data_IF_077608813097
#
_entry.id   IF_077608813097
#
_cell.length_a   1.000
_cell.length_b   1.000
_cell.length_c   1.000
_cell.angle_alpha   90.00
_cell.angle_beta   90.00
_cell.angle_gamma   90.00
#
_symmetry.space_group_name_H-M   'P 1'
#
loop_
_entity.id
_entity.type
_entity.pdbx_description
1 polymer ?
#
# COMPACT_ATOMS: atom_id res chain seq x y z
N UNK A 1 -17.01 3.50 43.25
CA UNK A 1 -18.13 2.42 42.47
C UNK A 1 -17.33 2.27 41.39
N UNK A 2 -17.05 1.58 41.18
CA UNK A 2 -16.46 0.65 39.55
C UNK A 2 -17.31 1.20 38.53
N UNK A 3 -18.75 1.00 38.66
CA UNK A 3 -19.88 1.20 38.11
C UNK A 3 -20.15 2.82 37.01
N UNK A 4 -19.57 3.40 37.53
CA UNK A 4 -19.44 5.04 36.91
C UNK A 4 -18.60 5.74 36.13
N UNK A 5 -17.41 4.45 36.43
CA UNK A 5 -16.31 5.20 35.34
C UNK A 5 -15.81 3.86 34.41
N UNK A 6 -16.72 3.01 34.34
CA UNK A 6 -17.49 1.91 33.55
C UNK A 6 -17.96 2.54 31.94
N UNK A 7 -19.20 3.35 32.24
CA UNK A 7 -19.69 4.16 31.10
C UNK A 7 -19.41 5.03 30.34
N UNK A 8 -18.45 5.94 31.46
CA UNK A 8 -17.13 6.97 31.09
C UNK A 8 -16.75 6.68 30.24
N UNK A 9 -15.84 5.65 30.32
CA UNK A 9 -14.42 5.29 29.67
C UNK A 9 -15.12 4.89 28.21
N UNK A 10 -16.36 3.53 28.47
CA UNK A 10 -16.92 3.11 27.46
C UNK A 10 -17.36 4.19 25.96
N UNK A 11 -18.01 5.49 26.73
CA UNK A 11 -18.76 6.43 26.12
C UNK A 11 -17.47 7.08 24.92
N UNK A 12 -16.33 7.40 25.40
CA UNK A 12 -15.38 7.43 24.59
C UNK A 12 -14.74 7.11 23.36
N UNK A 13 -15.01 5.34 23.80
CA UNK A 13 -15.16 4.41 22.29
C UNK A 13 -15.61 4.27 21.35
N UNK A 14 -14.73 4.32 20.29
CA UNK A 14 -15.44 4.62 18.94
C UNK A 14 -16.63 3.48 18.76
N UNK A 15 -17.98 3.91 18.06
CA UNK A 15 -19.01 3.25 18.33
C UNK A 15 -19.41 1.63 17.97
N UNK A 16 -18.48 1.58 16.64
CA UNK A 16 -17.47 0.33 16.13
C UNK A 16 -17.03 -0.63 17.06
N UNK A 17 -15.76 -0.29 18.06
CA UNK A 17 -15.02 -0.75 18.58
C UNK A 17 -15.96 -0.79 19.87
N UNK A 18 -17.10 -0.48 20.27
CA UNK A 18 -17.27 -0.13 21.55
C UNK A 18 -17.30 -2.07 21.90
N UNK A 19 -18.11 -2.34 21.48
CA UNK A 19 -18.93 -3.43 21.72
C UNK A 19 -17.52 -5.07 22.03
N UNK A 20 -16.73 -5.14 20.95
CA UNK A 20 -15.32 -5.81 21.48
C UNK A 20 -14.52 -5.25 22.34
N UNK A 21 -14.53 -3.91 22.27
CA UNK A 21 -13.51 -3.44 24.06
C UNK A 21 -14.22 -4.13 24.90
N UNK A 22 -15.76 -4.42 24.80
CA UNK A 22 -16.20 -4.35 26.14
C UNK A 22 -16.26 -5.71 26.71
N UNK A 23 -16.91 -6.65 25.43
CA UNK A 23 -16.39 -7.64 25.48
C UNK A 23 -14.80 -8.61 26.45
N UNK A 24 -14.07 -7.99 25.85
CA UNK A 24 -12.36 -7.73 26.27
C UNK A 24 -12.31 -7.82 27.42
N UNK A 25 -13.06 -6.63 28.18
CA UNK A 25 -13.09 -6.34 29.31
C UNK A 25 -14.09 -7.20 30.19
N UNK A 26 -14.88 -7.19 29.65
CA UNK A 26 -15.54 -8.15 30.29
C UNK A 26 -15.38 -10.02 30.99
N UNK A 27 -14.76 -10.41 29.64
CA UNK A 27 -14.08 -11.47 29.89
C UNK A 27 -12.23 -11.49 30.87
N UNK A 28 -12.16 -10.38 30.85
CA UNK A 28 -10.78 -10.01 32.40
C UNK A 28 -11.93 -10.05 33.45
N UNK A 29 -13.17 -9.65 33.62
CA UNK A 29 -13.72 -9.25 34.98
C UNK A 29 -14.42 -10.63 35.22
N UNK A 30 -14.58 -11.44 34.22
CA UNK A 30 -15.05 -12.80 34.50
C UNK A 30 -13.93 -13.59 35.00
N UNK A 31 -12.67 -13.64 34.65
CA UNK A 31 -11.56 -14.76 35.05
C UNK A 31 -11.38 -14.95 33.87
N UNK A 32 -12.20 -14.93 32.97
CA UNK A 32 -11.57 -15.87 31.27
C UNK A 32 -10.31 -15.45 30.80
N UNK A 33 -9.72 -14.58 30.78
CA UNK A 33 -8.92 -13.89 30.71
C UNK A 33 -7.66 -13.25 31.86
N UNK A 34 -6.35 -13.17 31.56
CA UNK A 34 -5.11 -12.73 32.85
C UNK A 34 -5.53 -11.08 32.50
N UNK A 35 -5.34 -10.60 31.08
CA UNK A 35 -5.01 -9.49 30.56
C UNK A 35 -5.72 -8.85 29.48
N UNK A 36 -5.88 -7.76 29.51
CA UNK A 36 -7.07 -7.53 27.96
C UNK A 36 -5.91 -6.27 27.35
N UNK A 37 -5.67 -6.93 25.85
CA UNK A 37 -4.93 -6.24 25.22
C UNK A 37 -5.33 -5.61 23.73
N UNK A 38 -6.03 -4.23 24.28
CA UNK A 38 -7.02 -4.12 22.42
C UNK A 38 -6.56 -3.00 22.00
N UNK A 39 -6.68 -2.50 20.86
CA UNK A 39 -6.21 -1.36 20.08
C UNK A 39 -7.66 -1.26 19.52
N UNK A 40 -7.87 0.54 19.80
CA UNK A 40 -9.26 0.75 19.10
C UNK A 40 -9.10 2.35 19.24
N UNK A 41 -10.50 2.73 18.66
CA UNK A 41 -10.37 4.21 18.05
C UNK A 41 -11.42 4.84 19.67
N UNK A 42 -10.80 6.04 20.23
CA UNK A 42 -11.06 7.08 20.77
C UNK A 42 -11.32 7.99 20.53
N UNK A 43 -12.67 8.88 20.82
CA UNK A 43 -13.27 10.03 20.11
C UNK A 43 -13.42 11.30 21.61
N UNK A 44 -13.03 11.84 21.25
CA UNK A 44 -12.91 13.14 22.23
C UNK A 44 -13.25 14.60 21.31
N UNK A 45 -14.02 15.34 22.32
CA UNK A 45 -15.01 16.84 21.95
C UNK A 45 -13.52 17.42 22.33
N UNK A 46 -12.77 18.26 22.22
CA UNK A 46 -12.05 19.40 22.72
C UNK A 46 -12.65 20.45 22.15
N UNK A 47 -13.22 21.94 22.84
CA UNK A 47 -13.47 23.16 22.53
C UNK A 47 -14.29 23.03 21.60
N UNK A 48 -15.51 21.80 20.89
CA UNK A 48 -16.24 21.50 19.72
C UNK A 48 -15.38 21.23 18.92
N UNK A 49 -14.32 20.34 18.54
CA UNK A 49 -13.70 19.94 17.87
C UNK A 49 -13.74 18.56 18.25
N UNK A 50 -14.21 17.42 16.95
CA UNK A 50 -13.77 15.94 17.42
C UNK A 50 -12.51 15.21 17.49
N UNK A 51 -11.96 15.40 18.12
CA UNK A 51 -10.53 14.47 17.80
C UNK A 51 -10.58 13.14 17.53
N UNK A 52 -10.46 11.81 16.95
CA UNK A 52 -10.36 10.82 16.86
C UNK A 52 -9.19 10.22 16.80
N UNK A 53 -8.55 9.15 17.83
CA UNK A 53 -7.42 8.62 18.21
C UNK A 53 -7.28 7.42 18.24
N UNK A 54 -6.07 6.63 17.57
CA UNK A 54 -6.21 5.38 17.80
C UNK A 54 -5.45 5.16 19.33
N UNK A 55 -5.60 4.40 20.40
CA UNK A 55 -4.98 3.80 21.43
C UNK A 55 -5.16 2.32 21.80
N UNK A 56 -3.69 1.84 22.28
CA UNK A 56 -3.27 0.62 22.89
C UNK A 56 -3.87 0.89 24.07
N UNK A 57 -4.82 -0.26 24.31
CA UNK A 57 -5.08 -0.27 26.11
C UNK A 57 -4.55 -1.59 26.42
N UNK A 58 -3.89 -1.85 27.95
CA UNK A 58 -3.33 -2.79 28.32
C UNK A 58 -4.00 -2.92 30.19
N UNK A 59 -4.57 -3.85 30.25
CA UNK A 59 -5.35 -4.03 31.39
C UNK A 59 -5.51 -5.41 32.28
N UNK A 60 -5.09 -5.26 33.62
CA UNK A 60 -4.97 -6.92 34.28
C UNK A 60 -5.68 -6.29 35.44
N UNK A 61 -6.35 -7.23 36.10
CA UNK A 61 -6.77 -7.22 37.53
C UNK A 61 -5.81 -6.90 38.52
N UNK A 62 -5.88 -6.42 39.29
CA UNK A 62 -5.06 -5.47 40.40
C UNK A 62 -5.45 -6.14 41.77
N UNK A 63 -6.53 -5.84 42.18
CA UNK A 63 -6.91 -6.62 43.70
C UNK A 63 -7.94 -7.14 43.19
N UNK A 64 -8.60 -7.85 44.39
CA UNK A 64 -9.62 -9.46 43.96
C UNK A 64 -10.35 -8.99 45.57
N UNK A 65 -11.28 -9.41 45.96
CA UNK A 65 -12.37 -9.64 47.07
C UNK A 65 -11.64 -11.12 47.38
N UNK A 66 -12.27 -11.33 48.64
CA UNK A 66 -12.56 -12.79 49.32
C UNK A 66 -13.36 -13.87 48.63
N UNK A 67 -14.14 -13.35 48.09
CA UNK A 67 -14.77 -14.49 46.47
C UNK A 67 -14.03 -14.43 45.50
N UNK A 68 -12.74 -13.83 45.13
CA UNK A 68 -12.38 -13.32 44.32
C UNK A 68 -12.70 -12.84 43.35
N UNK A 69 -13.81 -11.74 43.44
CA UNK A 69 -14.36 -11.01 42.43
C UNK A 69 -13.42 -9.82 42.15
N UNK A 70 -12.90 -9.48 41.32
CA UNK A 70 -11.99 -8.21 40.63
C UNK A 70 -12.61 -6.92 41.68
N UNK A 71 -11.75 -6.09 42.27
CA UNK A 71 -12.35 -5.04 43.03
C UNK A 71 -11.72 -3.91 42.58
N UNK A 72 -10.26 -4.01 41.35
CA UNK A 72 -9.35 -3.01 41.12
C UNK A 72 -9.03 -3.52 39.36
N UNK A 73 -8.56 -2.57 38.82
CA UNK A 73 -8.14 -2.71 37.46
C UNK A 73 -6.85 -1.54 37.45
N UNK A 74 -5.80 -2.26 36.52
CA UNK A 74 -4.47 -1.29 36.61
C UNK A 74 -4.55 -1.18 35.12
N UNK A 75 -4.50 -0.16 34.34
CA UNK A 75 -4.34 -0.56 32.97
C UNK A 75 -3.18 0.61 32.62
N UNK A 76 -2.66 0.88 31.58
CA UNK A 76 -1.79 1.78 30.13
C UNK A 76 -2.21 1.77 29.31
N UNK A 77 -2.92 3.31 28.77
CA UNK A 77 -3.57 3.41 27.61
C UNK A 77 -2.36 4.15 26.37
N UNK A 78 -1.94 3.93 25.66
CA UNK A 78 -0.87 4.36 24.71
C UNK A 78 -1.29 4.97 23.14
N UNK A 79 -1.29 6.36 23.04
CA UNK A 79 -1.49 6.92 21.87
C UNK A 79 -0.32 6.18 20.51
N UNK A 80 -1.32 5.38 19.78
CA UNK A 80 -0.96 4.79 18.91
C UNK A 80 -1.24 5.45 17.13
N UNK A 81 -1.86 6.64 17.38
CA UNK A 81 -2.44 7.12 16.19
C UNK A 81 -0.95 7.49 14.71
N UNK A 82 -0.40 7.56 15.10
CA UNK A 82 1.02 8.02 14.12
C UNK A 82 1.63 6.52 13.78
N UNK A 83 1.61 5.42 14.50
CA UNK A 83 1.86 4.08 14.34
C UNK A 83 0.73 4.08 13.10
N UNK A 84 -0.16 3.54 13.66
CA UNK A 84 -0.91 3.04 12.44
C UNK A 84 -1.12 4.17 10.96
N UNK A 85 -1.01 5.53 11.39
CA UNK A 85 -0.70 6.33 10.01
C UNK A 85 0.42 5.67 9.20
N UNK A 86 1.59 5.37 9.74
CA UNK A 86 2.73 4.39 9.28
C UNK A 86 2.25 3.75 8.09
N UNK A 87 1.79 2.64 8.88
CA UNK A 87 1.35 1.08 8.88
C UNK A 87 0.44 1.57 7.21
N UNK A 88 -0.81 2.39 7.32
CA UNK A 88 -0.97 2.74 6.37
C UNK A 88 -0.78 3.02 5.21
N UNK A 89 0.59 4.01 5.02
CA UNK A 89 1.25 4.51 4.26
C UNK A 89 1.98 3.81 3.79
N UNK A 90 2.97 2.77 4.92
CA UNK A 90 3.54 1.38 4.09
C UNK A 90 2.95 0.64 3.25
N UNK A 91 1.28 -0.09 3.74
CA UNK A 91 0.97 -0.81 2.77
C UNK A 91 0.53 -0.15 1.37
N UNK A 92 0.06 1.10 1.31
CA UNK A 92 -0.43 1.95 0.65
C UNK A 92 0.74 2.10 -0.89
N UNK A 93 2.34 2.10 -0.40
CA UNK A 93 3.45 2.35 -0.56
C UNK A 93 3.58 1.08 -1.45
N UNK A 94 3.64 0.07 -0.68
CA UNK A 94 3.63 -1.29 -0.88
C UNK A 94 2.99 -1.84 -2.05
N UNK A 95 1.45 -1.30 -1.58
CA UNK A 95 0.50 -2.33 -2.81
C UNK A 95 0.58 -1.23 -4.42
N UNK A 96 1.17 0.50 -4.41
CA UNK A 96 1.67 1.00 -5.33
C UNK A 96 3.09 0.29 -5.81
N UNK A 97 3.90 -0.17 -5.74
CA UNK A 97 4.97 -0.62 -5.92
C UNK A 97 4.86 -1.95 -6.56
N UNK A 98 4.47 -2.93 -5.97
CA UNK A 98 3.82 -3.88 -6.48
C UNK A 98 3.05 -4.04 -7.96
N UNK A 99 1.58 -2.93 -7.60
CA UNK A 99 1.11 -2.75 -8.88
C UNK A 99 2.28 -2.21 -10.04
N UNK A 100 3.33 -1.33 -10.04
CA UNK A 100 4.02 -0.69 -10.93
C UNK A 100 4.91 -1.72 -11.67
N UNK A 101 5.30 -2.59 -10.49
CA UNK A 101 6.14 -3.79 -11.03
C UNK A 101 5.08 -4.48 -12.04
N UNK A 102 4.02 -5.11 -11.41
CA UNK A 102 3.45 -6.26 -12.34
C UNK A 102 3.17 -5.22 -13.56
N UNK A 103 2.76 -4.15 -14.09
CA UNK A 103 2.35 -3.22 -15.07
C UNK A 103 4.15 -3.67 -15.55
N UNK A 104 5.17 -3.70 -15.26
CA UNK A 104 6.52 -3.24 -16.00
C UNK A 104 6.94 -4.61 -16.64
N UNK A 105 6.25 -5.87 -15.29
CA UNK A 105 6.65 -7.02 -16.31
C UNK A 105 5.69 -7.32 -17.54
N UNK A 106 4.72 -6.96 -16.98
CA UNK A 106 3.61 -7.29 -18.25
C UNK A 106 4.08 -6.57 -19.44
N UNK A 107 4.66 -5.33 -19.81
CA UNK A 107 4.87 -4.48 -20.55
C UNK A 107 6.09 -4.98 -21.29
N UNK A 108 6.76 -5.84 -20.67
CA UNK A 108 8.19 -6.32 -20.88
C UNK A 108 8.16 -7.75 -21.51
N UNK A 109 7.34 -8.32 -21.37
CA UNK A 109 6.65 -9.66 -21.52
C UNK A 109 5.83 -9.51 -23.01
N UNK A 110 5.04 -7.93 -23.42
CA UNK A 110 4.65 -8.05 -24.94
C UNK A 110 5.44 -7.36 -25.55
N UNK A 111 6.13 -6.60 -25.00
CA UNK A 111 7.51 -5.68 -25.86
C UNK A 111 8.45 -6.72 -26.49
N UNK A 112 8.83 -8.14 -25.46
CA UNK A 112 9.62 -9.21 -26.18
C UNK A 112 8.58 -10.05 -27.26
N UNK A 113 7.30 -10.24 -27.32
CA UNK A 113 6.49 -10.58 -28.29
C UNK A 113 6.52 -10.12 -29.42
N UNK A 114 6.53 -8.40 -29.37
CA UNK A 114 6.07 -7.41 -30.61
C UNK A 114 7.24 -7.22 -30.88
N UNK A 115 8.85 -7.56 -30.58
CA UNK A 115 9.65 -7.90 -31.26
C UNK A 115 10.16 -8.76 -31.46
N UNK A 116 10.19 -9.87 -31.25
CA UNK A 116 10.17 -10.75 -32.15
C UNK A 116 9.09 -11.17 -33.31
N UNK A 117 8.28 -11.22 -33.31
CA UNK A 117 7.67 -11.08 -34.52
C UNK A 117 8.26 -10.57 -35.54
N UNK A 118 8.72 -9.60 -35.97
CA UNK A 118 9.08 -8.91 -37.10
C UNK A 118 11.03 -9.18 -37.50
N UNK A 119 11.18 -9.46 -36.13
CA UNK A 119 12.69 -9.76 -35.74
C UNK A 119 12.81 -11.20 -36.58
N UNK A 120 11.93 -12.50 -36.49
CA UNK A 120 11.99 -13.38 -36.87
C UNK A 120 11.66 -13.74 -38.60
N UNK A 121 10.53 -12.47 -39.23
CA UNK A 121 10.40 -12.65 -40.11
C UNK A 121 11.41 -11.75 -41.34
N UNK A 122 12.98 -11.00 -40.33
CA UNK A 122 13.44 -10.46 -40.95
C UNK A 122 15.02 -11.46 -41.26
N UNK A 123 14.80 -12.88 -39.92
CA UNK A 123 15.85 -13.50 -40.20
C UNK A 123 15.56 -14.48 -41.15
N UNK A 124 14.18 -14.67 -41.55
CA UNK A 124 12.64 -15.94 -42.07
C UNK A 124 13.59 -15.69 -43.47
N UNK A 125 12.72 -14.50 -43.85
CA UNK A 125 12.94 -14.21 -45.29
C UNK A 125 14.56 -13.65 -45.68
N UNK A 126 15.50 -13.43 -44.98
CA UNK A 126 16.93 -12.85 -45.41
C UNK A 126 17.83 -14.30 -45.78
N UNK A 127 17.17 -15.73 -45.29
CA UNK A 127 17.69 -16.63 -45.26
C UNK A 127 16.93 -17.14 -46.63
N UNK A 128 15.52 -16.80 -47.24
CA UNK A 128 15.02 -17.82 -48.45
C UNK A 128 15.91 -16.57 -49.54
N UNK A 129 15.40 -15.17 -49.07
CA UNK A 129 16.68 -14.23 -50.36
C UNK A 129 18.05 -15.11 -50.76
N UNK A 130 18.81 -15.32 -49.45
CA UNK A 130 20.24 -15.76 -49.68
C UNK A 130 20.09 -17.39 -50.46
N UNK A 131 19.11 -17.68 -51.13
CA UNK A 131 18.84 -19.22 -52.02
C UNK A 131 17.90 -18.61 -53.11
N UNK A 132 17.75 -17.48 -53.18
CA UNK A 132 16.30 -17.21 -54.44
C UNK A 132 17.19 -16.81 -55.72
N UNK A 133 16.95 -17.38 -56.91
CA UNK A 133 17.63 -16.31 -58.24
C UNK A 133 16.53 -16.09 -58.60
N UNK A 134 15.45 -16.43 -58.50
CA UNK A 134 14.17 -14.70 -59.04
C UNK A 134 14.34 -13.75 -58.99
N UNK A 135 14.34 -12.63 -59.97
CA UNK A 135 14.69 -11.20 -59.30
C UNK A 135 13.12 -10.76 -58.74
N UNK A 136 12.20 -11.18 -59.58
CA UNK A 136 11.04 -10.95 -58.73
C UNK A 136 10.56 -11.19 -57.35
N UNK A 137 10.89 -12.46 -56.86
CA UNK A 137 10.92 -12.90 -55.54
C UNK A 137 12.05 -12.03 -54.19
N UNK A 138 13.36 -11.64 -55.25
CA UNK A 138 14.12 -11.28 -54.33
C UNK A 138 13.41 -9.51 -53.76
N UNK A 139 12.47 -8.77 -54.87
CA UNK A 139 12.22 -7.83 -54.31
C UNK A 139 11.07 -7.68 -53.45
N UNK A 140 10.01 -9.07 -53.58
CA UNK A 140 9.39 -9.07 -53.01
C UNK A 140 9.93 -9.19 -51.33
N UNK A 141 10.52 -10.18 -51.20
CA UNK A 141 11.44 -10.36 -49.77
C UNK A 141 12.24 -9.03 -49.57
N UNK A 142 12.60 -8.84 -50.24
CA UNK A 142 13.48 -7.25 -49.08
C UNK A 142 12.48 -6.42 -49.17
N UNK A 143 11.11 -6.31 -49.99
CA UNK A 143 10.46 -5.35 -49.36
C UNK A 143 9.58 -5.56 -48.22
N UNK A 144 9.46 -6.96 -47.58
CA UNK A 144 9.10 -7.61 -46.63
C UNK A 144 9.68 -7.06 -45.41
N UNK A 145 11.27 -7.37 -45.67
CA UNK A 145 12.61 -7.55 -44.86
C UNK A 145 12.72 -6.18 -44.67
N UNK A 146 12.26 -4.67 -45.68
CA UNK A 146 12.37 -3.31 -44.97
C UNK A 146 11.24 -2.90 -44.22
N UNK A 147 10.30 -3.62 -44.79
CA UNK A 147 8.76 -3.49 -43.65
C UNK A 147 8.76 -3.76 -42.54
N UNK A 148 9.33 -4.58 -41.98
CA UNK A 148 9.31 -4.80 -40.58
C UNK A 148 10.96 -4.46 -40.05
N UNK A 149 11.32 -4.19 -40.66
CA UNK A 149 12.82 -3.51 -40.16
C UNK A 149 12.45 -1.67 -40.00
N UNK A 150 11.79 -1.39 -40.32
CA UNK A 150 10.48 0.33 -40.30
C UNK A 150 10.00 -0.55 -39.00
N UNK A 151 8.86 -1.40 -39.09
CA UNK A 151 8.36 -1.75 -37.46
C UNK A 151 8.81 -1.78 -36.32
N UNK A 152 10.17 -2.64 -36.68
CA UNK A 152 10.98 -2.91 -35.58
C UNK A 152 11.79 -1.68 -34.67
N UNK A 153 11.99 -0.74 -35.48
CA UNK A 153 12.99 0.99 -34.76
C UNK A 153 11.82 1.55 -34.97
N UNK A 154 10.40 1.30 -35.20
CA UNK A 154 9.15 2.57 -34.15
C UNK A 154 9.54 2.08 -32.76
N UNK A 155 9.17 0.33 -32.75
CA UNK A 155 8.96 -0.16 -31.40
C UNK A 155 9.91 0.30 -30.74
N UNK A 156 11.59 0.41 -30.97
CA UNK A 156 12.42 0.80 -30.27
C UNK A 156 12.15 2.22 -29.82
N UNK A 157 11.49 2.59 -30.53
CA UNK A 157 11.62 4.16 -30.47
C UNK A 157 10.27 4.82 -29.42
N UNK A 158 9.58 4.26 -29.55
CA UNK A 158 8.17 3.88 -28.73
C UNK A 158 8.93 3.65 -27.20
N UNK A 159 9.64 2.54 -27.06
CA UNK A 159 9.78 2.05 -26.12
C UNK A 159 11.19 3.04 -25.30
N UNK A 160 11.84 3.73 -25.74
CA UNK A 160 12.90 5.02 -25.37
C UNK A 160 12.03 6.23 -24.47
N UNK A 161 11.41 6.41 -25.51
CA UNK A 161 10.28 7.76 -25.19
C UNK A 161 9.43 6.66 -24.19
N UNK A 162 8.67 5.76 -23.95
CA UNK A 162 8.52 5.52 -22.25
C UNK A 162 9.23 5.75 -21.38
N UNK A 163 10.63 5.03 -21.27
CA UNK A 163 11.49 5.46 -20.79
C UNK A 163 11.94 6.28 -20.29
N UNK A 164 11.85 7.19 -21.27
CA UNK A 164 12.51 9.37 -21.20
C UNK A 164 11.39 9.74 -20.22
N UNK A 165 10.02 9.17 -20.36
CA UNK A 165 8.60 9.91 -19.67
C UNK A 165 8.45 9.16 -18.03
N UNK A 166 8.85 8.00 -17.88
CA UNK A 166 9.31 7.27 -16.56
C UNK A 166 10.01 8.21 -15.67
N UNK A 167 11.58 8.52 -16.74
CA UNK A 167 12.22 8.66 -15.90
C UNK A 167 12.71 9.95 -15.44
N UNK A 168 11.65 11.15 -16.44
CA UNK A 168 11.32 12.44 -15.79
C UNK A 168 10.44 13.01 -14.75
N UNK A 169 9.34 12.02 -15.05
CA UNK A 169 7.99 12.15 -13.41
C UNK A 169 8.75 11.52 -11.94
N UNK A 170 10.12 10.31 -12.41
CA UNK A 170 10.66 10.21 -10.95
C UNK A 170 11.71 11.51 -10.38
N UNK A 171 11.91 12.28 -11.42
CA UNK A 171 12.98 13.22 -10.94
C UNK A 171 11.73 14.93 -10.56
N UNK A 172 10.35 14.48 -10.79
CA UNK A 172 9.97 15.85 -10.08
C UNK A 172 9.41 15.01 -9.19
N UNK A 173 9.06 13.85 -8.85
CA UNK A 173 8.78 13.56 -7.60
C UNK A 173 9.74 13.47 -6.53
N UNK A 174 10.65 13.22 -6.45
CA UNK A 174 12.07 13.47 -5.64
C UNK A 174 12.13 15.06 -5.47
N UNK A 175 11.73 16.11 -6.17
CA UNK A 175 12.30 17.51 -6.19
C UNK A 175 10.97 17.74 -5.12
N UNK A 176 9.95 17.68 -5.21
CA UNK A 176 8.46 18.26 -3.66
C UNK A 176 8.94 18.99 -3.00
N UNK A 177 9.35 19.54 -2.60
CA UNK A 177 9.79 20.20 -1.31
C UNK A 177 9.10 19.80 0.28
N UNK A 178 9.07 18.85 0.76
CA UNK A 178 8.37 18.40 2.15
C UNK A 178 7.79 19.51 2.67
N UNK A 179 6.50 20.01 2.57
CA UNK A 179 5.84 20.85 3.20
C UNK A 179 5.91 20.58 4.68
N UNK A 180 7.22 21.62 5.36
CA UNK A 180 7.46 21.71 6.58
C UNK A 180 6.23 21.91 7.60
N UNK A 181 6.23 21.06 8.70
CA UNK A 181 4.59 21.62 9.58
C UNK A 181 5.77 22.66 10.47
N UNK A 182 4.81 23.53 9.79
CA UNK A 182 4.65 24.81 10.08
C UNK A 182 4.29 24.45 12.01
N UNK A 183 5.59 24.98 12.48
CA UNK A 183 5.62 25.67 13.77
C UNK A 183 5.22 26.68 13.95
N UNK A 184 3.96 27.02 14.72
CA UNK A 184 3.62 28.12 15.51
C UNK A 184 3.82 28.37 16.55
N UNK A 185 4.22 29.64 16.55
CA UNK A 185 4.84 30.15 18.00
C UNK A 185 3.48 30.77 18.58
N UNK A 186 4.12 30.17 20.03
CA UNK A 186 3.04 30.17 20.73
C UNK A 186 3.03 31.75 21.30
N UNK A 187 1.92 32.55 21.35
CA UNK A 187 1.69 34.16 22.07
C UNK A 187 0.99 33.84 23.25
#
# INVERSE_FOLDING_TARGET
SLAVDEECYFSKVHKEDRERVRAAYRNLIEGHTEKVCEEFRVVSNESGHWHMEWVEAQATVETRDCDGRPLSLVGTSLVISERKQMEQELLTARDRAEESNRLKSAFLANMSHEIRTPLNAIVGFSGILASTDEEQEKQEYMSIIESNNTLLLQLISDILALSKIEAGTRHQAENRPKRGAGIRPAV
#
